data_IF_906614194265
#
_entry.id   IF_906614194265
#
_cell.length_a   1.000
_cell.length_b   1.000
_cell.length_c   1.000
_cell.angle_alpha   90.00
_cell.angle_beta   90.00
_cell.angle_gamma   90.00
#
_symmetry.space_group_name_H-M   'P 1'
#
loop_
_entity.id
_entity.type
_entity.pdbx_description
1 polymer ?
#
# COMPACT_ATOMS: atom_id res chain seq x y z
N UNK A 1 8.37 7.43 -3.73
CA UNK A 1 6.61 7.13 -3.69
C UNK A 1 6.73 6.85 -5.43
N UNK A 2 7.80 6.64 -6.18
CA UNK A 2 7.41 6.38 -7.73
C UNK A 2 8.08 5.29 -8.35
N UNK A 3 8.40 3.98 -7.14
CA UNK A 3 9.13 2.75 -7.62
C UNK A 3 7.94 1.90 -8.44
N UNK A 4 9.03 1.18 -9.70
CA UNK A 4 7.87 0.79 -10.19
C UNK A 4 8.75 -0.81 -10.69
N UNK A 5 9.84 -0.79 -10.18
CA UNK A 5 10.85 -1.76 -10.45
C UNK A 5 9.88 -3.37 -10.38
N UNK A 6 8.94 -3.40 -10.02
CA UNK A 6 8.21 -5.24 -9.67
C UNK A 6 7.21 -4.98 -10.88
N UNK A 7 7.36 -5.16 -11.94
CA UNK A 7 6.13 -4.68 -12.78
C UNK A 7 4.54 -5.35 -12.45
N UNK A 8 5.29 -6.62 -12.00
CA UNK A 8 3.77 -7.41 -11.79
C UNK A 8 3.21 -6.83 -9.98
N UNK A 9 3.85 -6.49 -8.91
CA UNK A 9 3.35 -5.35 -7.79
C UNK A 9 2.93 -4.23 -8.25
N UNK A 10 3.72 -3.80 -9.48
CA UNK A 10 3.24 -1.97 -9.71
C UNK A 10 1.73 -2.28 -10.22
N UNK A 11 1.55 -3.08 -11.23
CA UNK A 11 0.46 -3.78 -11.73
C UNK A 11 -0.47 -3.89 -10.85
N UNK A 12 -0.29 -4.54 -10.10
CA UNK A 12 -1.73 -5.45 -9.07
C UNK A 12 -1.88 -4.31 -8.20
N UNK A 13 -1.46 -3.12 -7.64
CA UNK A 13 -1.48 -2.60 -6.50
C UNK A 13 -2.46 -1.39 -7.41
N UNK A 14 -2.39 -1.06 -8.39
CA UNK A 14 -3.00 0.06 -8.92
C UNK A 14 -4.11 -0.96 -9.82
N UNK A 15 -4.44 -2.18 -9.81
CA UNK A 15 -5.74 -2.54 -11.03
C UNK A 15 -6.70 -2.68 -9.01
N UNK A 16 -6.05 -3.17 -7.87
CA UNK A 16 -6.89 -3.22 -7.21
C UNK A 16 -7.43 -1.61 -6.63
N UNK A 17 -6.83 -0.68 -6.99
CA UNK A 17 -6.97 0.44 -6.40
C UNK A 17 -7.94 1.19 -7.80
N UNK A 18 -7.66 0.59 -8.72
CA UNK A 18 -9.07 0.63 -10.01
C UNK A 18 -10.29 0.02 -10.02
N UNK A 19 -10.13 -1.50 -9.41
CA UNK A 19 -11.14 -2.50 -9.17
C UNK A 19 -11.63 -2.31 -7.99
N UNK A 20 -12.13 -2.00 -7.08
CA UNK A 20 -12.00 -1.51 -5.45
C UNK A 20 -13.34 -2.95 -5.36
N UNK A 21 -13.06 -3.47 -4.27
CA UNK A 21 -14.11 -4.58 -3.47
C UNK A 21 -14.96 -3.45 -3.31
N UNK A 22 -16.25 -4.23 -2.89
CA UNK A 22 -17.77 -3.54 -2.86
C UNK A 22 -17.60 -2.60 -1.19
N UNK A 23 -16.57 -3.69 -0.56
CA UNK A 23 -17.20 -2.70 0.66
C UNK A 23 -16.17 -1.74 0.79
N UNK A 24 -15.60 -1.32 -0.16
CA UNK A 24 -14.67 0.09 -0.25
C UNK A 24 -14.94 0.76 -1.89
N UNK A 25 -15.74 0.38 -1.94
CA UNK A 25 -16.20 0.98 -3.57
C UNK A 25 -15.84 2.25 -3.39
N UNK A 26 -16.02 3.39 -2.62
CA UNK A 26 -16.46 4.68 -2.72
C UNK A 26 -15.46 5.30 -1.84
N UNK A 27 -14.26 4.25 -1.05
CA UNK A 27 -13.17 4.76 -0.94
C UNK A 27 -12.09 5.36 -1.81
N UNK A 28 -11.00 6.00 -1.60
CA UNK A 28 -10.05 6.45 -2.28
C UNK A 28 -9.14 5.65 -2.19
N UNK A 29 -8.30 5.09 -3.16
CA UNK A 29 -7.01 3.97 -2.42
C UNK A 29 -5.99 4.90 -3.16
N UNK A 30 -4.87 4.36 -1.69
CA UNK A 30 -3.61 5.28 -2.20
C UNK A 30 -2.40 4.55 -3.72
N UNK A 31 -2.71 2.88 -3.87
CA UNK A 31 -2.57 2.66 -5.18
C UNK A 31 -1.12 2.49 -5.57
N UNK A 32 -0.13 2.66 -4.42
CA UNK A 32 1.87 3.24 -4.99
C UNK A 32 2.58 2.45 -3.92
N UNK A 33 3.66 2.61 -3.87
CA UNK A 33 4.51 2.15 -3.35
C UNK A 33 4.07 2.89 -1.67
N UNK A 34 4.37 1.71 -0.21
CA UNK A 34 4.39 2.49 0.99
C UNK A 34 5.87 2.69 1.44
N UNK A 35 5.40 4.20 1.84
CA UNK A 35 7.24 4.69 2.57
C UNK A 35 7.21 3.54 4.22
N UNK A 36 7.54 3.43 5.15
CA UNK A 36 7.83 3.52 6.46
C UNK A 36 6.89 4.41 7.47
N UNK A 37 6.33 3.99 8.48
CA UNK A 37 6.06 4.80 9.15
C UNK A 37 6.11 4.50 10.96
N UNK A 38 6.47 5.75 11.21
CA UNK A 38 6.83 5.86 13.30
C UNK A 38 7.69 6.68 13.36
N UNK A 39 8.40 6.37 14.75
CA UNK A 39 8.75 7.42 14.93
C UNK A 39 10.98 6.89 14.67
N UNK A 40 11.02 8.49 13.94
CA UNK A 40 12.89 8.07 13.19
C UNK A 40 13.62 7.82 14.53
N UNK A 41 13.25 7.79 15.94
CA UNK A 41 14.02 7.74 16.76
C UNK A 41 14.01 6.47 17.55
N UNK A 42 12.47 5.71 17.03
CA UNK A 42 11.81 4.41 17.66
C UNK A 42 13.54 3.70 17.82
N UNK A 43 13.56 2.80 19.07
CA UNK A 43 14.15 1.84 19.67
C UNK A 43 13.93 0.42 19.27
N UNK A 44 12.20 -0.37 18.89
CA UNK A 44 11.87 -1.00 17.89
C UNK A 44 11.24 -1.05 16.58
N UNK A 45 11.88 -1.86 15.59
CA UNK A 45 11.31 -1.93 14.33
C UNK A 45 10.96 -2.61 14.35
N UNK A 46 8.90 -2.88 13.97
CA UNK A 46 8.19 -4.36 13.39
C UNK A 46 8.49 -4.00 11.99
N UNK A 47 8.88 -5.13 11.47
CA UNK A 47 8.65 -5.88 9.95
C UNK A 47 7.93 -6.54 9.74
N UNK A 48 6.95 -6.22 8.44
CA UNK A 48 6.02 -7.00 8.28
C UNK A 48 6.50 -7.74 6.39
N UNK A 49 6.36 -8.24 6.24
CA UNK A 49 6.17 -9.32 4.83
C UNK A 49 5.87 -8.18 3.54
N UNK A 50 4.57 -7.50 3.45
CA UNK A 50 4.17 -7.17 2.21
C UNK A 50 2.57 -6.08 2.95
N UNK A 51 2.48 -4.94 2.40
CA UNK A 51 1.36 -4.69 2.17
C UNK A 51 0.17 -4.98 1.50
N UNK A 52 -0.95 -5.41 2.45
CA UNK A 52 -2.66 -5.87 2.00
C UNK A 52 -2.67 -4.90 1.21
N UNK A 53 -3.44 -5.77 0.05
CA UNK A 53 -4.27 -4.94 -0.77
C UNK A 53 -5.01 -3.88 -0.96
N UNK A 54 -5.87 -3.98 0.60
CA UNK A 54 -6.88 -3.33 1.28
C UNK A 54 -6.77 -2.92 2.56
N UNK A 55 -5.58 -3.04 2.84
CA UNK A 55 -4.68 -2.28 4.43
C UNK A 55 -4.17 -1.19 3.25
N UNK A 56 -2.65 -1.22 3.59
CA UNK A 56 -1.75 -0.05 3.34
C UNK A 56 -2.04 0.46 1.70
N UNK A 57 -2.36 -0.89 0.65
CA UNK A 57 -2.37 -0.02 -0.35
C UNK A 57 -3.68 0.84 -0.30
N UNK A 58 -4.83 0.79 0.24
CA UNK A 58 -5.85 1.65 0.45
C UNK A 58 -5.76 2.70 1.11
N UNK A 59 -4.96 2.73 2.39
CA UNK A 59 -4.83 3.73 3.29
C UNK A 59 -3.04 4.75 3.18
N UNK A 60 -2.24 4.13 2.08
CA UNK A 60 -1.41 4.66 2.24
C UNK A 60 -0.30 4.83 3.59
N UNK A 61 -0.58 3.80 4.66
CA UNK A 61 -0.33 3.41 5.89
C UNK A 61 -0.60 1.55 6.26
#
# INVERSE_FOLDING_TARGET
ENCTKCPRLAEYIRDVAKNKVKRFADQDYYGKPLSGFGDVKGKLLIVGLAPAAHGGNRTGR
#
